data_IF_818637251729
#
_entry.id   IF_818637251729
#
_cell.length_a   1.000
_cell.length_b   1.000
_cell.length_c   1.000
_cell.angle_alpha   90.00
_cell.angle_beta   90.00
_cell.angle_gamma   90.00
#
_symmetry.space_group_name_H-M   'P 1'
#
loop_
_entity.id
_entity.type
_entity.pdbx_description
1 polymer ?
#
# COMPACT_ATOMS: atom_id res chain seq x y z
N UNK A 1 44.13 22.04 7.43
CA UNK A 1 43.51 20.61 6.54
C UNK A 1 43.99 21.43 5.10
N UNK A 2 44.33 21.24 3.61
CA UNK A 2 44.70 21.90 2.80
C UNK A 2 43.20 22.46 1.90
N UNK A 3 43.01 23.60 1.23
CA UNK A 3 41.90 23.52 0.86
C UNK A 3 42.17 23.08 -0.45
N UNK A 4 41.21 21.97 -0.97
CA UNK A 4 41.08 21.23 -1.95
C UNK A 4 39.68 21.72 -2.96
N UNK A 5 40.01 21.78 -3.80
CA UNK A 5 38.71 21.90 -4.87
C UNK A 5 37.34 21.37 -4.32
N UNK A 6 35.93 21.95 -4.56
CA UNK A 6 35.24 21.05 -4.36
C UNK A 6 34.27 20.56 -5.87
N UNK A 7 34.35 18.77 -5.64
CA UNK A 7 34.09 18.47 -6.78
C UNK A 7 33.00 19.05 -7.67
N UNK A 8 31.58 19.24 -6.67
CA UNK A 8 30.46 19.85 -7.50
C UNK A 8 30.33 21.52 -8.13
N UNK A 9 30.75 22.40 -7.22
CA UNK A 9 31.14 24.24 -7.54
C UNK A 9 32.32 24.43 -7.61
N UNK A 10 33.89 23.43 -7.52
CA UNK A 10 35.37 23.91 -7.73
C UNK A 10 35.30 24.82 -6.87
N UNK A 11 34.85 25.39 -5.70
CA UNK A 11 34.92 26.24 -4.24
C UNK A 11 36.05 25.74 -3.71
N UNK A 12 37.05 26.17 -2.85
CA UNK A 12 37.62 25.56 -2.16
C UNK A 12 37.01 25.75 -1.26
N UNK A 13 36.96 24.33 -0.44
CA UNK A 13 36.94 23.72 0.88
C UNK A 13 37.58 23.07 1.36
N UNK A 14 37.45 22.74 2.54
CA UNK A 14 38.05 21.97 3.55
C UNK A 14 37.04 20.49 4.22
N UNK A 15 35.87 20.40 3.56
CA UNK A 15 34.73 19.83 3.77
C UNK A 15 34.78 18.30 2.91
N UNK A 16 35.02 17.19 3.05
CA UNK A 16 35.04 15.62 2.44
C UNK A 16 33.70 15.16 2.48
N UNK A 17 32.90 14.27 1.65
CA UNK A 17 31.56 13.57 1.83
C UNK A 17 31.98 12.51 2.79
N UNK A 18 31.63 12.28 3.93
CA UNK A 18 31.68 11.13 4.55
C UNK A 18 31.78 9.32 4.30
N UNK A 19 31.43 8.82 3.50
CA UNK A 19 30.80 7.61 3.10
C UNK A 19 32.03 7.92 1.50
N UNK A 20 32.12 9.07 0.91
CA UNK A 20 32.64 8.87 -0.68
C UNK A 20 34.17 9.47 -0.59
N UNK A 21 34.24 10.60 0.44
CA UNK A 21 35.85 10.84 0.82
C UNK A 21 36.10 11.55 0.11
N UNK A 22 35.64 12.39 -1.22
CA UNK A 22 35.83 13.34 -2.06
C UNK A 22 35.75 14.67 -1.37
N UNK A 23 36.21 15.61 -1.77
CA UNK A 23 36.16 16.76 -1.81
C UNK A 23 34.79 17.52 -2.12
N UNK A 24 33.86 17.92 -1.04
CA UNK A 24 32.56 18.20 -1.24
C UNK A 24 32.39 19.22 -0.04
N UNK A 25 31.62 20.55 -0.50
CA UNK A 25 31.50 21.28 0.76
C UNK A 25 30.12 20.86 1.38
N UNK A 26 29.50 21.45 2.41
CA UNK A 26 28.36 21.46 2.91
C UNK A 26 27.04 21.96 2.16
N UNK A 27 27.19 23.04 1.28
CA UNK A 27 26.30 23.32 0.68
C UNK A 27 26.10 22.61 -0.64
N UNK A 28 26.82 22.24 -1.42
CA UNK A 28 26.67 21.19 -2.65
C UNK A 28 26.09 19.78 -1.93
N UNK A 29 26.47 19.43 -1.02
CA UNK A 29 25.29 18.17 -0.13
C UNK A 29 23.94 18.87 0.07
N UNK A 30 23.73 19.18 0.77
CA UNK A 30 22.67 20.03 0.54
C UNK A 30 21.77 20.44 -0.19
N UNK A 31 22.51 20.69 -1.26
CA UNK A 31 21.04 21.35 -2.76
C UNK A 31 21.32 19.80 -3.08
N UNK A 32 21.74 19.00 -3.63
CA UNK A 32 21.70 17.53 -3.91
C UNK A 32 21.59 16.36 -3.24
N UNK A 33 20.44 16.64 -1.94
CA UNK A 33 20.57 15.41 -1.27
C UNK A 33 20.15 14.13 -2.12
N UNK A 34 20.02 13.84 -3.06
CA UNK A 34 19.51 12.42 -3.84
C UNK A 34 21.08 11.81 -3.98
N UNK A 35 22.28 12.99 -4.47
CA UNK A 35 23.07 12.65 -5.20
C UNK A 35 24.17 11.95 -4.10
N UNK A 36 24.27 13.35 -2.98
CA UNK A 36 25.07 13.47 -1.66
C UNK A 36 23.89 13.27 -0.38
N UNK A 37 22.95 13.44 -0.33
CA UNK A 37 22.46 13.02 1.20
C UNK A 37 22.67 11.46 1.84
N UNK A 38 21.84 11.65 2.55
CA UNK A 38 21.73 10.14 3.69
C UNK A 38 20.54 9.89 3.67
N UNK A 39 20.30 8.35 3.58
CA UNK A 39 19.21 7.72 4.36
C UNK A 39 19.20 7.12 5.41
N UNK A 40 18.51 7.07 6.25
CA UNK A 40 18.49 6.24 7.74
C UNK A 40 18.87 4.16 6.99
N UNK A 41 18.74 3.74 7.90
CA UNK A 41 18.58 2.36 8.01
C UNK A 41 17.33 1.69 7.96
N UNK A 42 16.24 2.55 8.74
CA UNK A 42 15.05 2.54 9.00
C UNK A 42 14.29 3.12 7.62
N UNK A 43 14.65 4.11 7.35
CA UNK A 43 14.15 4.75 6.17
C UNK A 43 14.28 4.12 4.84
N UNK A 44 15.54 3.73 4.55
CA UNK A 44 15.89 2.50 3.56
C UNK A 44 14.71 1.70 3.34
N UNK A 45 14.75 0.77 4.74
CA UNK A 45 14.02 -0.24 4.55
C UNK A 45 12.35 -0.09 3.96
N UNK A 46 11.98 1.25 4.80
CA UNK A 46 11.03 1.27 5.03
C UNK A 46 10.54 1.91 3.33
N UNK A 47 10.97 2.96 2.99
CA UNK A 47 10.88 3.76 1.87
C UNK A 47 10.99 3.35 0.49
N UNK A 48 12.16 2.17 0.34
CA UNK A 48 12.72 1.52 -0.78
C UNK A 48 12.69 0.21 -0.41
N UNK A 49 11.86 -0.44 0.08
CA UNK A 49 11.92 -1.62 0.24
C UNK A 49 12.85 -2.97 0.15
N UNK A 50 13.91 -2.47 1.06
CA UNK A 50 15.51 -3.35 0.92
C UNK A 50 15.44 -3.90 1.95
N UNK A 51 16.31 -4.60 2.27
CA UNK A 51 16.73 -5.69 3.33
C UNK A 51 17.60 -5.37 4.53
N UNK A 52 17.41 -5.67 5.67
CA UNK A 52 18.56 -4.62 6.26
C UNK A 52 20.60 -5.64 5.81
N UNK A 53 20.13 -6.69 4.90
CA UNK A 53 21.63 -7.42 4.42
C UNK A 53 21.68 -7.33 3.29
N UNK A 54 20.96 -6.80 2.48
CA UNK A 54 20.87 -6.37 1.70
C UNK A 54 21.88 -4.46 1.43
N UNK A 55 21.13 -3.73 2.59
CA UNK A 55 21.61 -2.83 3.02
C UNK A 55 22.86 -2.79 3.36
N UNK A 56 23.56 -3.50 3.91
CA UNK A 56 24.78 -3.76 5.12
C UNK A 56 26.02 -4.03 3.99
N UNK A 57 25.61 -4.50 2.36
CA UNK A 57 26.20 -4.87 1.33
C UNK A 57 26.83 -3.24 0.51
N UNK A 58 26.25 -2.46 1.36
CA UNK A 58 25.97 -0.74 0.72
C UNK A 58 27.84 -0.04 1.72
N UNK A 59 28.04 0.77 1.26
CA UNK A 59 28.83 1.66 2.12
C UNK A 59 28.11 2.77 3.06
N UNK A 60 27.63 2.56 4.40
CA UNK A 60 27.71 3.26 5.68
C UNK A 60 28.31 4.32 6.09
N UNK A 61 27.88 5.06 7.61
CA UNK A 61 28.42 5.59 8.00
C UNK A 61 27.54 5.43 9.82
N UNK A 62 28.48 5.42 11.06
CA UNK A 62 27.67 5.11 11.81
C UNK A 62 27.88 7.01 12.64
N UNK A 63 26.70 6.77 12.59
CA UNK A 63 25.87 8.29 13.34
C UNK A 63 25.77 7.75 15.16
N UNK A 64 25.97 8.78 16.14
CA UNK A 64 25.05 8.78 17.32
C UNK A 64 23.35 8.88 16.76
N UNK A 65 22.67 8.34 17.67
CA UNK A 65 21.27 8.11 17.15
C UNK A 65 20.24 9.74 18.35
N UNK A 66 19.66 10.47 17.35
CA UNK A 66 19.18 11.84 17.75
C UNK A 66 18.33 11.18 19.32
N UNK A 67 17.71 10.28 19.02
CA UNK A 67 16.33 9.73 20.03
C UNK A 67 17.70 9.01 21.34
N UNK A 68 18.67 8.27 21.35
CA UNK A 68 19.29 7.61 22.37
C UNK A 68 20.94 8.23 22.00
N UNK A 69 21.14 9.31 22.67
CA UNK A 69 22.60 10.18 22.17
C UNK A 69 23.39 9.62 22.84
N UNK A 70 23.28 8.43 24.41
CA UNK A 70 24.13 7.49 25.08
C UNK A 70 24.22 6.53 25.50
N UNK A 71 23.01 5.78 23.94
CA UNK A 71 22.88 4.47 24.10
C UNK A 71 23.55 3.26 23.33
N UNK A 72 23.46 2.35 23.17
CA UNK A 72 24.14 1.65 22.57
C UNK A 72 24.17 1.33 21.06
N UNK A 73 23.16 2.17 20.58
CA UNK A 73 22.49 1.74 19.33
C UNK A 73 23.04 3.03 17.97
N UNK A 74 23.71 3.03 17.34
CA UNK A 74 24.08 3.91 16.73
C UNK A 74 23.41 4.37 15.47
N UNK A 75 22.96 4.50 14.94
CA UNK A 75 22.12 4.78 13.41
C UNK A 75 23.37 4.67 12.46
N UNK A 76 22.53 3.45 11.80
CA UNK A 76 23.04 3.24 10.34
C UNK A 76 22.58 4.67 8.79
N UNK A 77 23.79 5.13 8.53
CA UNK A 77 23.75 6.08 7.49
C UNK A 77 23.76 5.87 5.76
N UNK A 78 23.07 5.15 5.05
CA UNK A 78 23.49 5.01 4.21
C UNK A 78 23.63 6.05 2.57
N UNK A 79 24.55 6.03 1.97
CA UNK A 79 24.18 7.11 0.69
C UNK A 79 22.44 7.29 -0.23
N UNK A 80 22.66 7.91 -0.55
CA UNK A 80 21.04 8.19 -0.52
C UNK A 80 20.64 7.36 -2.05
N UNK A 81 21.83 8.17 -3.02
CA UNK A 81 22.05 7.82 -4.66
C UNK A 81 22.11 5.61 -4.80
N UNK A 82 22.94 5.74 -3.36
CA UNK A 82 23.32 3.77 -3.64
C UNK A 82 21.55 3.43 -3.23
N UNK A 83 20.93 3.36 -2.31
CA UNK A 83 19.61 3.39 -2.23
C UNK A 83 18.92 3.45 -3.00
N UNK A 84 18.67 4.36 -4.08
CA UNK A 84 18.36 4.41 -4.90
C UNK A 84 18.32 3.29 -6.08
N UNK A 85 19.80 3.41 -6.12
CA UNK A 85 20.42 2.59 -7.28
C UNK A 85 19.87 1.33 -7.19
N UNK A 86 20.42 0.46 -5.64
CA UNK A 86 19.72 -0.59 -5.68
C UNK A 86 17.98 -0.93 -5.48
N UNK A 87 17.29 -0.66 -4.96
CA UNK A 87 15.95 -0.21 -5.42
C UNK A 87 15.81 -0.71 -6.76
N UNK A 88 16.19 0.41 -7.52
CA UNK A 88 15.70 0.35 -8.98
C UNK A 88 15.91 -1.10 -9.99
N UNK A 89 17.73 -1.23 -9.02
CA UNK A 89 18.28 -2.57 -9.77
C UNK A 89 16.99 -3.85 -9.36
N UNK A 90 16.40 -3.45 -8.33
CA UNK A 90 15.75 -4.46 -7.58
C UNK A 90 14.37 -5.01 -8.14
N UNK A 91 14.17 -3.49 -8.23
CA UNK A 91 12.50 -3.03 -9.04
C UNK A 91 12.32 -2.12 -9.83
N UNK A 92 13.47 -2.25 -10.79
CA UNK A 92 12.70 -1.52 -11.83
C UNK A 92 12.75 0.11 -11.65
N UNK A 93 12.39 0.93 -10.78
CA UNK A 93 12.44 2.20 -9.88
C UNK A 93 13.01 2.43 -8.97
N UNK A 94 13.73 3.98 -9.15
CA UNK A 94 14.58 3.94 -8.06
C UNK A 94 13.66 5.34 -7.06
N UNK A 95 11.92 5.03 -7.46
CA UNK A 95 11.36 6.59 -6.78
C UNK A 95 11.21 5.61 -5.41
N UNK A 96 10.34 6.57 -4.73
CA UNK A 96 10.50 6.51 -3.36
C UNK A 96 9.25 6.01 -3.08
N UNK A 97 9.16 4.51 -3.00
CA UNK A 97 7.56 3.62 -2.68
C UNK A 97 7.53 3.65 -1.11
N UNK A 98 7.19 5.23 -0.99
CA UNK A 98 6.48 5.78 0.55
C UNK A 98 5.20 5.65 0.47
N UNK A 99 5.80 4.03 1.51
CA UNK A 99 4.17 3.36 1.93
C UNK A 99 4.73 2.34 2.85
N UNK A 100 5.41 2.23 3.91
CA UNK A 100 4.92 1.23 4.86
C UNK A 100 3.66 2.00 5.15
N UNK A 101 2.44 0.79 5.41
CA UNK A 101 1.49 1.33 5.37
C UNK A 101 1.54 2.09 7.30
N UNK A 102 1.61 3.20 7.48
CA UNK A 102 1.38 3.70 8.62
C UNK A 102 -0.01 2.89 9.66
N UNK A 103 0.42 1.82 10.16
CA UNK A 103 -0.82 1.55 11.16
C UNK A 103 -1.18 2.50 11.46
N UNK A 104 -3.17 2.37 10.69
CA UNK A 104 -3.61 3.53 11.38
C UNK A 104 -4.31 3.27 12.77
N UNK A 105 -3.84 4.73 13.71
CA UNK A 105 -3.49 4.34 15.26
C UNK A 105 -5.10 4.41 15.64
N UNK A 106 -5.20 3.97 17.07
CA UNK A 106 -6.76 3.44 17.24
C UNK A 106 -7.34 5.16 17.34
N UNK A 107 -6.48 5.94 17.92
CA UNK A 107 -7.12 7.38 17.41
C UNK A 107 -7.40 8.01 16.10
N UNK A 108 -7.36 7.26 15.71
CA UNK A 108 -7.00 7.95 14.44
C UNK A 108 -8.32 7.19 13.67
N UNK A 109 -8.21 5.59 13.76
CA UNK A 109 -9.61 5.28 13.83
C UNK A 109 -10.83 5.60 14.53
N UNK A 110 -11.20 5.97 15.41
CA UNK A 110 -11.98 6.37 16.12
C UNK A 110 -12.11 7.87 15.73
N UNK A 111 -11.32 8.63 15.50
CA UNK A 111 -11.77 9.79 14.77
C UNK A 111 -12.23 9.61 13.53
N UNK A 112 -11.84 8.61 12.59
CA UNK A 112 -13.02 8.67 11.86
C UNK A 112 -14.72 7.83 12.01
N UNK A 113 -14.80 6.99 13.05
CA UNK A 113 -15.61 6.61 13.05
C UNK A 113 -16.71 7.70 13.61
N UNK A 114 -16.21 8.77 14.88
CA UNK A 114 -17.31 9.78 15.15
C UNK A 114 -17.98 10.62 13.70
N UNK A 115 -16.64 10.88 12.51
CA UNK A 115 -17.65 11.31 11.71
C UNK A 115 -17.25 10.54 10.19
N UNK A 116 -17.25 9.43 9.62
CA UNK A 116 -17.26 8.73 8.45
C UNK A 116 -16.54 9.79 6.93
N UNK A 117 -17.36 10.95 7.09
CA UNK A 117 -17.25 11.51 6.05
C UNK A 117 -15.49 12.38 5.70
N UNK A 118 -15.04 12.05 6.89
CA UNK A 118 -13.73 12.41 7.18
C UNK A 118 -12.86 11.87 6.05
N UNK A 119 -13.54 10.53 5.72
CA UNK A 119 -12.63 9.67 4.47
C UNK A 119 -13.04 10.40 3.03
N UNK A 120 -13.76 11.29 3.11
CA UNK A 120 -13.43 12.36 1.88
C UNK A 120 -12.53 13.27 1.97
N UNK A 121 -12.43 13.59 2.74
CA UNK A 121 -11.08 14.35 3.10
C UNK A 121 -9.56 13.91 2.92
N UNK A 122 -9.43 12.54 2.90
CA UNK A 122 -8.02 12.03 2.80
C UNK A 122 -7.73 12.25 1.39
N UNK A 123 -6.56 12.60 1.18
CA UNK A 123 -6.21 12.54 0.09
C UNK A 123 -5.94 10.81 -0.67
N UNK A 124 -6.46 10.70 -1.71
CA UNK A 124 -6.36 9.60 -2.56
C UNK A 124 -5.48 8.26 -2.23
N UNK A 125 -3.87 8.43 -2.37
CA UNK A 125 -2.72 7.69 -1.54
C UNK A 125 -3.56 7.26 -0.18
N UNK A 126 -3.94 8.19 0.56
CA UNK A 126 -4.26 7.75 2.33
C UNK A 126 -5.08 7.14 2.29
N UNK A 127 -5.98 7.21 1.60
CA UNK A 127 -7.23 6.67 1.08
C UNK A 127 -6.85 5.07 0.42
N UNK A 128 -6.15 4.74 -0.44
CA UNK A 128 -5.06 3.32 -0.52
C UNK A 128 -4.85 2.40 0.31
N UNK A 129 -3.71 3.83 1.26
CA UNK A 129 -3.13 3.26 2.19
C UNK A 129 -3.91 2.69 3.75
N UNK A 130 -5.34 3.07 3.59
CA UNK A 130 -6.37 3.04 4.61
C UNK A 130 -6.94 1.41 3.93
N UNK A 131 -7.15 1.40 3.10
CA UNK A 131 -7.71 0.16 2.36
C UNK A 131 -6.62 -1.01 2.50
N UNK A 132 -5.59 -0.70 2.54
CA UNK A 132 -4.10 -1.73 2.81
C UNK A 132 -4.21 -2.12 3.87
N UNK A 133 -3.93 -0.70 4.88
CA UNK A 133 -3.77 -1.52 6.23
C UNK A 133 -5.20 -2.34 6.85
N UNK A 134 -6.67 -1.99 6.29
CA UNK A 134 -7.82 -3.18 6.92
C UNK A 134 -7.43 -4.21 5.90
N UNK A 135 -6.90 -4.33 5.02
CA UNK A 135 -6.84 -5.97 4.43
C UNK A 135 -5.60 -6.50 5.37
N UNK A 136 -4.48 -5.84 5.85
CA UNK A 136 -4.10 -6.47 6.69
C UNK A 136 -4.57 -7.34 7.85
N UNK A 137 -5.72 -6.66 8.45
CA UNK A 137 -6.29 -7.01 9.84
C UNK A 137 -7.51 -8.02 9.10
N UNK A 138 -7.70 -8.34 7.78
CA UNK A 138 -8.55 -9.26 7.56
C UNK A 138 -7.41 -9.97 7.07
N UNK A 139 -6.10 -10.56 7.71
CA UNK A 139 -5.58 -11.30 7.37
C UNK A 139 -4.62 -11.86 6.05
N UNK A 140 -5.12 -10.71 5.38
CA UNK A 140 -3.92 -10.37 3.77
C UNK A 140 -2.62 -9.83 3.94
N UNK A 141 -1.98 -10.18 3.06
CA UNK A 141 -0.67 -9.52 3.09
C UNK A 141 -1.01 -8.51 1.88
N UNK A 142 -0.75 -7.42 1.74
CA UNK A 142 -1.30 -5.84 0.59
C UNK A 142 -0.30 -5.50 0.25
N UNK A 143 0.01 -5.33 -0.96
CA UNK A 143 1.27 -4.43 -1.57
C UNK A 143 0.30 -3.61 -2.82
N UNK A 144 0.86 -2.38 -2.65
CA UNK A 144 0.48 -1.66 -3.24
C UNK A 144 1.14 -0.95 -4.89
N UNK A 145 0.34 -1.03 -5.95
CA UNK A 145 1.02 -1.14 -7.19
C UNK A 145 1.18 0.20 -7.55
N UNK A 146 1.93 0.72 -7.44
CA UNK A 146 2.10 2.00 -7.88
C UNK A 146 1.86 2.00 -9.70
N UNK A 147 0.88 2.34 -9.97
CA UNK A 147 0.42 3.10 -11.36
C UNK A 147 0.94 1.97 -12.05
N UNK A 148 1.05 0.38 -12.14
CA UNK A 148 1.49 -0.35 -13.09
C UNK A 148 0.54 -0.37 -14.13
N UNK A 149 -0.85 -0.28 -14.13
CA UNK A 149 -2.01 -0.25 -15.06
C UNK A 149 -2.53 1.27 -15.41
N UNK A 150 -2.09 2.23 -15.93
CA UNK A 150 -2.44 2.92 -16.55
C UNK A 150 -2.93 2.63 -18.07
N UNK A 151 -4.33 2.56 -18.29
CA UNK A 151 -4.83 2.98 -19.19
C UNK A 151 -6.00 2.33 -19.17
N UNK A 152 -6.97 3.13 -17.81
CA UNK A 152 -8.31 3.40 -17.55
C UNK A 152 -8.90 2.17 -16.76
N UNK A 153 -8.08 1.43 -16.05
CA UNK A 153 -8.73 0.35 -15.31
C UNK A 153 -8.36 0.04 -14.15
N UNK A 154 -7.39 0.40 -13.84
CA UNK A 154 -6.17 0.12 -12.72
C UNK A 154 -6.32 -0.95 -11.28
N UNK A 155 -5.53 -1.99 -11.09
CA UNK A 155 -5.12 -2.41 -9.90
C UNK A 155 -4.43 -1.76 -9.40
N UNK A 156 -4.65 -1.02 -7.95
CA UNK A 156 -4.16 -0.10 -6.91
C UNK A 156 -3.58 -0.71 -6.37
N UNK A 157 -3.73 -2.44 -5.35
CA UNK A 157 -3.20 -3.01 -4.59
C UNK A 157 -3.10 -4.10 -4.89
N UNK A 158 -2.31 -5.40 -5.07
CA UNK A 158 -2.70 -6.73 -4.85
C UNK A 158 -2.57 -7.32 -3.39
N UNK A 159 -2.93 -8.39 -3.01
CA UNK A 159 -3.22 -9.14 -1.40
C UNK A 159 -3.42 -10.34 -1.72
N UNK A 160 -2.86 -11.04 -1.12
CA UNK A 160 -2.74 -12.07 -0.80
C UNK A 160 -2.85 -13.07 1.03
N UNK A 161 -3.61 -13.85 0.90
CA UNK A 161 -3.32 -14.53 2.29
C UNK A 161 -1.92 -14.85 2.90
N UNK A 162 -1.66 -14.33 4.01
CA UNK A 162 -0.79 -14.48 4.61
C UNK A 162 -0.63 -16.25 5.24
N UNK A 163 -1.84 -16.63 6.15
CA UNK A 163 -2.06 -17.93 6.32
C UNK A 163 -3.19 -18.91 5.96
N UNK A 164 -3.17 -19.19 5.20
CA UNK A 164 -4.31 -19.68 4.42
C UNK A 164 -4.04 -21.01 3.59
N UNK A 165 -4.77 -22.08 4.04
CA UNK A 165 -4.58 -23.95 3.27
C UNK A 165 -4.58 -23.29 1.86
N UNK A 166 -5.10 -22.50 0.96
CA UNK A 166 -5.70 -22.20 -0.24
C UNK A 166 -4.94 -20.85 -0.57
N UNK A 167 -3.98 -20.63 -1.38
CA UNK A 167 -3.58 -19.29 -1.62
C UNK A 167 -4.65 -18.81 -2.94
N UNK A 168 -4.49 -17.78 -2.46
CA UNK A 168 -5.04 -16.58 -4.08
C UNK A 168 -4.58 -15.62 -4.40
N UNK A 169 -4.94 -14.72 -5.50
CA UNK A 169 -4.12 -13.25 -5.59
C UNK A 169 -5.38 -12.31 -6.00
N UNK A 170 -5.92 -11.54 -4.79
CA UNK A 170 -6.79 -10.85 -5.14
C UNK A 170 -5.98 -8.99 -5.49
N UNK A 171 -6.39 -8.73 -7.34
CA UNK A 171 -6.63 -7.16 -7.22
C UNK A 171 -7.46 -6.38 -6.34
N UNK A 172 -7.19 -5.04 -5.73
CA UNK A 172 -8.30 -4.32 -5.41
C UNK A 172 -8.04 -2.78 -6.12
N UNK A 173 -9.22 -2.36 -6.31
CA UNK A 173 -8.99 -0.93 -6.50
C UNK A 173 -9.95 -0.15 -6.09
N UNK A 174 -9.27 1.08 -5.53
CA UNK A 174 -9.36 1.93 -4.75
C UNK A 174 -10.38 3.06 -5.71
N UNK A 175 -11.43 3.36 -5.29
CA UNK A 175 -12.35 4.85 -6.00
C UNK A 175 -12.25 5.85 -5.00
N UNK A 176 -11.81 6.80 -5.00
CA UNK A 176 -11.67 7.88 -4.07
C UNK A 176 -12.77 9.30 -4.71
N UNK A 177 -13.83 9.44 -3.94
CA UNK A 177 -14.33 10.66 -4.33
C UNK A 177 -14.24 11.55 -2.78
N UNK A 178 -13.95 12.98 -3.35
CA UNK A 178 -13.86 14.22 -2.61
C UNK A 178 -15.93 15.07 -2.01
N UNK A 179 -16.34 14.36 -2.70
CA UNK A 179 -17.86 14.89 -2.89
C UNK A 179 -18.70 14.05 -2.82
N UNK A 180 -19.99 13.59 -2.61
CA UNK A 180 -20.64 12.46 -1.97
C UNK A 180 -21.48 12.15 -3.73
N UNK A 181 -20.60 11.77 -4.79
CA UNK A 181 -20.97 10.96 -5.93
C UNK A 181 -20.80 9.64 -5.90
N UNK A 182 -21.47 9.22 -6.23
CA UNK A 182 -21.56 7.75 -6.06
C UNK A 182 -20.57 7.23 -7.21
N UNK A 183 -19.69 5.90 -7.08
CA UNK A 183 -19.26 5.28 -8.46
C UNK A 183 -20.10 4.61 -9.10
N UNK A 184 -19.95 4.61 -10.44
CA UNK A 184 -20.62 4.55 -11.95
C UNK A 184 -20.39 3.01 -12.39
N UNK A 185 -21.30 2.20 -12.90
CA UNK A 185 -20.76 1.18 -13.38
C UNK A 185 -19.80 0.97 -14.62
N UNK A 186 -19.62 1.75 -14.93
CA UNK A 186 -18.29 2.34 -15.65
C UNK A 186 -16.92 1.32 -15.47
N UNK A 187 -17.06 2.33 -13.93
CA UNK A 187 -15.59 2.10 -13.11
C UNK A 187 -15.67 0.41 -12.55
N UNK A 188 -16.77 0.04 -12.35
CA UNK A 188 -17.11 -1.68 -12.44
C UNK A 188 -16.85 -2.02 -13.81
N UNK A 189 -17.27 -1.72 -14.79
CA UNK A 189 -16.51 -2.96 -16.41
C UNK A 189 -15.36 -2.31 -16.48
N UNK A 190 -14.87 -1.67 -16.13
CA UNK A 190 -13.24 -1.15 -16.62
C UNK A 190 -12.29 -2.21 -15.35
N UNK A 191 -12.59 -2.30 -14.28
CA UNK A 191 -11.81 -3.18 -13.54
C UNK A 191 -12.05 -4.40 -13.87
N UNK A 192 -13.45 -5.11 -14.12
CA UNK A 192 -13.95 -6.05 -14.32
C UNK A 192 -12.99 -6.26 -15.65
N UNK A 193 -12.69 -5.94 -16.70
CA UNK A 193 -12.21 -6.05 -17.88
C UNK A 193 -10.96 -6.21 -17.53
N UNK A 194 -10.19 -5.99 -16.65
CA UNK A 194 -8.49 -6.30 -15.92
C UNK A 194 -8.51 -7.05 -15.33
N UNK A 195 -9.71 -8.04 -14.79
CA UNK A 195 -9.64 -9.02 -14.33
C UNK A 195 -9.44 -10.28 -15.34
N UNK A 196 -10.58 -10.07 -16.50
CA UNK A 196 -11.04 -11.09 -17.18
C UNK A 196 -10.09 -11.35 -18.18
N UNK A 197 -8.81 -10.09 -18.66
CA UNK A 197 -8.22 -10.32 -19.26
C UNK A 197 -7.29 -11.54 -19.40
N UNK A 198 -6.91 -12.04 -20.53
CA UNK A 198 -5.93 -12.98 -21.04
C UNK A 198 -4.87 -13.10 -20.02
N UNK A 199 -4.37 -12.58 -19.71
CA UNK A 199 -3.14 -12.64 -18.21
C UNK A 199 -3.30 -12.63 -17.26
N UNK A 200 -4.37 -12.19 -17.16
CA UNK A 200 -4.86 -11.74 -15.76
C UNK A 200 -4.56 -12.95 -14.46
N UNK A 201 -3.43 -12.50 -13.57
CA UNK A 201 -3.19 -13.36 -12.77
C UNK A 201 -4.29 -13.93 -11.53
N UNK A 202 -5.01 -12.62 -11.75
CA UNK A 202 -5.81 -12.42 -10.33
C UNK A 202 -7.13 -13.68 -10.00
N UNK A 203 -7.50 -14.06 -9.55
CA UNK A 203 -8.40 -15.11 -8.91
C UNK A 203 -10.01 -14.43 -8.41
N UNK A 204 -9.76 -13.17 -7.97
CA UNK A 204 -10.88 -12.36 -7.65
C UNK A 204 -10.58 -10.77 -7.48
N UNK A 205 -10.92 -10.06 -7.51
CA UNK A 205 -11.22 -8.90 -7.40
C UNK A 205 -12.11 -8.02 -6.96
N UNK A 206 -11.65 -7.00 -6.09
CA UNK A 206 -12.52 -5.82 -5.10
C UNK A 206 -12.28 -4.64 -5.65
N UNK A 207 -13.55 -4.15 -5.86
CA UNK A 207 -13.66 -2.24 -5.52
C UNK A 207 -13.93 -1.61 -4.35
N UNK A 208 -13.21 -0.78 -4.42
CA UNK A 208 -13.48 0.05 -3.14
C UNK A 208 -13.62 1.68 -3.40
N UNK A 209 -14.95 1.61 -2.86
CA UNK A 209 -15.41 3.39 -3.00
C UNK A 209 -15.64 3.65 -1.62
N UNK A 210 -15.51 5.32 -0.89
CA UNK A 210 -15.52 5.92 -0.11
C UNK A 210 -16.97 6.60 -0.11
N UNK A 211 -17.86 6.00 -1.04
CA UNK A 211 -18.99 6.29 -0.91
C UNK A 211 -19.92 5.19 -1.18
N UNK A 212 -21.21 5.07 -2.66
CA UNK A 212 -21.96 4.35 -2.51
C UNK A 212 -21.54 3.83 -4.46
N UNK A 213 -22.09 2.72 -4.95
CA UNK A 213 -22.00 2.04 -5.52
C UNK A 213 -22.91 2.60 -6.57
N UNK A 214 -23.85 2.80 -7.84
CA UNK A 214 -25.08 3.02 -8.60
C UNK A 214 -25.90 1.33 -8.84
N UNK A 215 -26.80 1.96 -8.96
CA UNK A 215 -27.79 0.64 -8.81
C UNK A 215 -27.10 -0.36 -10.09
N UNK A 216 -26.88 0.28 -11.51
CA UNK A 216 -26.35 -0.37 -12.28
C UNK A 216 -24.99 -1.05 -11.99
N UNK A 217 -24.38 -0.47 -11.15
CA UNK A 217 -22.73 -0.89 -10.93
C UNK A 217 -23.05 -2.27 -10.09
N UNK A 218 -23.95 -2.12 -8.97
CA UNK A 218 -24.39 -2.91 -8.12
C UNK A 218 -24.95 -4.66 -8.84
N UNK A 219 -26.08 -3.88 -9.60
CA UNK A 219 -26.62 -5.27 -10.95
C UNK A 219 -25.37 -5.89 -11.45
N UNK A 220 -24.53 -4.63 -11.80
CA UNK A 220 -23.90 -5.74 -12.81
C UNK A 220 -22.67 -6.39 -12.08
N UNK A 221 -22.57 -6.35 -10.65
CA UNK A 221 -21.56 -6.80 -9.67
C UNK A 221 -22.28 -8.30 -9.69
N UNK A 222 -23.26 -8.09 -9.07
CA UNK A 222 -24.40 -9.32 -8.73
C UNK A 222 -24.19 -10.36 -9.70
N UNK A 223 -23.85 -10.02 -11.00
CA UNK A 223 -24.10 -11.07 -12.38
C UNK A 223 -22.43 -11.36 -12.56
N UNK A 224 -21.74 -10.71 -11.79
CA UNK A 224 -19.92 -11.18 -12.02
C UNK A 224 -19.39 -11.66 -10.55
N UNK A 225 -19.86 -12.01 -9.23
CA UNK A 225 -19.90 -12.11 -7.98
C UNK A 225 -18.60 -12.95 -7.56
N UNK A 226 -18.77 -13.56 -8.58
CA UNK A 226 -17.81 -14.98 -8.29
C UNK A 226 -16.19 -14.26 -9.17
N UNK A 227 -16.10 -13.19 -9.59
CA UNK A 227 -14.87 -12.96 -9.78
C UNK A 227 -14.91 -11.36 -9.00
N UNK A 228 -15.82 -10.74 -8.99
CA UNK A 228 -15.92 -9.14 -8.66
C UNK A 228 -16.32 -8.65 -7.27
N UNK A 229 -16.33 -8.45 -6.30
CA UNK A 229 -16.58 -7.87 -5.08
C UNK A 229 -16.59 -6.02 -5.06
N UNK A 230 -17.65 -5.96 -4.40
CA UNK A 230 -18.13 -4.80 -4.03
C UNK A 230 -17.89 -4.19 -2.61
N UNK A 231 -17.43 -3.06 -2.17
CA UNK A 231 -16.91 -2.78 -0.80
C UNK A 231 -17.53 -0.97 -1.06
N UNK A 232 -18.55 -0.82 -0.48
CA UNK A 232 -19.17 1.00 -0.31
C UNK A 232 -18.58 1.34 1.11
N UNK A 233 -19.20 2.78 1.25
CA UNK A 233 -18.57 3.43 2.74
C UNK A 233 -19.61 2.23 3.48
N UNK A 234 -20.60 2.11 3.33
CA UNK A 234 -20.77 0.93 4.72
C UNK A 234 -20.09 -0.18 5.71
N UNK A 235 -19.38 -0.59 3.84
CA UNK A 235 -18.08 -1.95 4.24
C UNK A 235 -16.90 -1.38 4.70
N UNK A 236 -16.73 0.23 4.88
CA UNK A 236 -16.11 0.86 5.22
C UNK A 236 -16.23 1.06 6.62
N UNK A 237 -17.21 1.44 7.02
CA UNK A 237 -17.28 1.96 8.25
C UNK A 237 -17.33 0.24 9.38
N UNK A 238 -17.88 -0.95 8.87
CA UNK A 238 -17.42 -2.05 9.54
C UNK A 238 -16.05 -2.03 9.77
N UNK A 239 -15.09 -2.02 8.80
CA UNK A 239 -13.83 -2.15 8.64
C UNK A 239 -13.18 -1.41 9.89
N UNK A 240 -13.62 0.11 9.64
CA UNK A 240 -13.41 1.04 10.68
C UNK A 240 -13.60 0.50 12.32
N UNK A 241 -14.87 -0.37 12.44
CA UNK A 241 -14.76 -1.40 13.61
C UNK A 241 -14.15 -2.32 14.05
N UNK A 242 -13.20 -2.49 13.27
CA UNK A 242 -12.56 -3.96 13.20
C UNK A 242 -13.69 -5.09 13.28
N UNK A 243 -14.81 -5.02 12.69
CA UNK A 243 -16.01 -5.80 12.13
C UNK A 243 -15.71 -6.82 10.65
N UNK A 244 -14.59 -7.42 10.68
CA UNK A 244 -14.80 -7.84 9.34
C UNK A 244 -14.93 -9.39 9.05
N UNK A 245 -15.64 -10.24 10.12
CA UNK A 245 -16.36 -11.39 9.57
C UNK A 245 -17.78 -11.71 9.64
N UNK A 246 -18.49 -10.35 9.85
CA UNK A 246 -19.80 -10.57 10.18
C UNK A 246 -21.08 -11.08 8.82
N UNK A 247 -22.14 -11.28 8.98
CA UNK A 247 -22.74 -11.99 8.06
C UNK A 247 -23.07 -10.96 6.55
N UNK A 248 -22.53 -9.32 6.60
CA UNK A 248 -22.72 -9.17 5.65
C UNK A 248 -21.75 -8.97 4.34
N UNK A 249 -20.92 -10.13 5.01
CA UNK A 249 -20.04 -10.41 4.01
C UNK A 249 -19.73 -12.11 3.53
N UNK A 250 -20.97 -12.68 3.81
CA UNK A 250 -21.78 -13.78 3.55
C UNK A 250 -22.45 -13.33 2.59
N UNK A 251 -23.13 -12.54 1.64
CA UNK A 251 -23.95 -11.77 1.13
C UNK A 251 -23.53 -12.19 -0.40
N UNK A 252 -22.21 -12.00 -0.68
CA UNK A 252 -21.42 -13.05 -1.84
C UNK A 252 -21.64 -14.22 -2.18
N UNK A 253 -21.76 -15.01 -1.11
CA UNK A 253 -21.93 -16.45 -1.18
C UNK A 253 -23.86 -17.00 -1.45
N UNK A 254 -23.92 -17.93 -2.62
CA UNK A 254 -24.96 -17.60 -2.10
C UNK A 254 -25.36 -18.70 -1.27
N UNK A 255 -27.01 -18.71 -0.52
CA UNK A 255 -27.61 -19.86 -0.09
C UNK A 255 -27.77 -21.44 -0.77
N UNK A 256 -27.77 -21.60 -1.66
CA UNK A 256 -28.06 -22.56 -2.86
C UNK A 256 -26.65 -23.05 -3.79
N UNK A 257 -26.79 -23.36 -4.37
CA UNK A 257 -25.79 -23.97 -5.72
C UNK A 257 -26.69 -25.33 -6.23
N UNK A 258 -27.10 -25.30 -7.61
CA UNK A 258 -27.22 -26.32 -8.27
C UNK A 258 -25.94 -26.94 -9.01
N UNK A 259 -25.37 -28.24 -8.55
CA UNK A 259 -24.57 -28.41 -8.79
C UNK A 259 -24.18 -29.48 -10.13
N UNK A 260 -25.54 -30.18 -10.45
CA UNK A 260 -25.89 -30.86 -11.59
C UNK A 260 -27.51 -30.39 -11.66
N UNK A 261 -28.01 -31.17 -12.89
CA UNK A 261 -29.48 -30.73 -13.22
C UNK A 261 -30.38 -32.01 -11.80
N UNK A 262 -30.94 -31.11 -11.01
CA UNK A 262 -32.01 -31.43 -9.99
C UNK A 262 -30.65 -32.13 -8.47
N UNK A 263 -29.63 -31.56 -8.52
CA UNK A 263 -28.76 -31.80 -7.49
C UNK A 263 -28.86 -30.47 -6.99
N UNK A 264 -29.33 -29.88 -6.13
CA UNK A 264 -28.68 -28.61 -5.18
C UNK A 264 -28.21 -29.20 -3.71
N UNK A 265 -27.71 -27.68 -3.60
CA UNK A 265 -26.60 -28.20 -2.08
C UNK A 265 -26.82 -26.99 -1.72
N UNK A 266 -27.67 -27.03 -0.89
CA UNK A 266 -27.42 -25.65 0.55
C UNK A 266 -26.50 -25.29 1.23
N UNK A 267 -25.71 -23.77 1.06
CA UNK A 267 -24.57 -23.28 1.59
C UNK A 267 -24.59 -23.17 2.73
N UNK A 268 -24.24 -23.77 4.07
CA UNK A 268 -24.66 -23.24 5.34
C UNK A 268 -23.99 -21.85 5.46
N UNK A 269 -25.09 -20.81 5.97
CA UNK A 269 -24.57 -19.79 6.68
C UNK A 269 -23.64 -19.86 7.80
N UNK A 270 -22.37 -19.36 7.92
CA UNK A 270 -22.05 -19.46 9.62
C UNK A 270 -22.43 -18.09 10.33
N UNK A 271 -23.39 -19.15 11.12
CA UNK A 271 -23.81 -18.30 12.21
C UNK A 271 -23.07 -17.57 13.35
N UNK A 272 -22.52 -16.59 12.88
CA UNK A 272 -21.44 -15.93 13.83
C UNK A 272 -22.12 -16.07 15.41
N UNK A 273 -21.69 -16.50 16.38
CA UNK A 273 -22.05 -16.20 17.55
C UNK A 273 -21.89 -14.89 17.83
N UNK A 274 -22.36 -13.75 17.72
CA UNK A 274 -21.67 -12.72 18.98
C UNK A 274 -22.09 -12.72 20.09
N UNK A 275 -20.81 -13.05 20.84
CA UNK A 275 -20.81 -12.77 22.34
C UNK A 275 -21.97 -12.10 22.90
N UNK A 276 -22.26 -12.26 24.07
CA UNK A 276 -23.32 -11.72 25.14
C UNK A 276 -22.96 -10.21 25.94
#
# INVERSE_FOLDING_TARGET
MPKTPCIECGKKTVGRHPILEFPLCRDCRFRNPDKYGFVTKTRAVRDYRLKPDELYKLKFIEEKNPHWRSGPHPMHLFLHQQVKDLSKQKWGSSEVYTVSLSQFSEQLLAWFLEDSDRLKQLPPDKFQFFIADRLERLGLEPKLVGDVNRKDGGVDIIAYPKNLTVPFLLAVQAKHHRKDSPTKVGDVRDFHGVLTSNNSPFHMGMLVTNTRFTADAQWFADNNKKLLRLRGMQDLQRWLKEDFVNEHEWREIPEEIELAPGIRVQIPREKLWLPS
#
